data_IF_812696040835
#
_entry.id   IF_812696040835
#
_cell.length_a   1.000
_cell.length_b   1.000
_cell.length_c   1.000
_cell.angle_alpha   90.00
_cell.angle_beta   90.00
_cell.angle_gamma   90.00
#
_symmetry.space_group_name_H-M   'P 1'
#
loop_
_entity.id
_entity.type
_entity.pdbx_description
1 polymer ?
#
# COMPACT_ATOMS: atom_id res chain seq x y z
N UNK A 1 -6.12 -8.13 31.23
CA UNK A 1 -5.66 -6.99 30.82
C UNK A 1 -3.98 -7.04 30.54
N UNK A 2 -3.58 -7.97 31.64
CA UNK A 2 -2.08 -8.49 31.49
C UNK A 2 -1.02 -8.09 30.44
N UNK A 3 -1.43 -9.01 29.47
CA UNK A 3 -0.89 -9.04 27.86
C UNK A 3 -0.53 -7.70 27.49
N UNK A 4 -1.85 -7.10 27.15
CA UNK A 4 -1.68 -5.78 26.71
C UNK A 4 -1.25 -4.58 27.41
N UNK A 5 -1.11 -4.91 29.16
CA UNK A 5 -0.35 -3.90 29.96
C UNK A 5 1.12 -4.20 29.89
N UNK A 6 1.26 -5.50 29.56
CA UNK A 6 2.80 -6.00 29.93
C UNK A 6 3.79 -5.88 28.18
N UNK A 7 2.80 -5.87 27.28
CA UNK A 7 3.10 -6.23 25.97
C UNK A 7 3.14 -5.11 24.76
N UNK A 8 2.09 -4.26 25.16
CA UNK A 8 1.28 -3.40 24.01
C UNK A 8 1.98 -2.48 23.13
N UNK A 9 2.70 -2.43 23.98
CA UNK A 9 4.17 -1.72 22.81
C UNK A 9 4.65 -2.78 21.66
N UNK A 10 5.33 -3.53 22.03
CA UNK A 10 5.56 -4.61 21.02
C UNK A 10 4.20 -4.91 20.41
N UNK A 11 3.37 -5.54 20.78
CA UNK A 11 1.90 -5.73 19.66
C UNK A 11 1.74 -4.39 18.71
N UNK A 12 2.05 -3.13 19.24
CA UNK A 12 1.82 -2.00 18.02
C UNK A 12 2.19 -2.59 17.01
N UNK A 13 3.92 -2.27 17.45
CA UNK A 13 5.23 -2.15 16.77
C UNK A 13 5.26 -3.87 15.43
N UNK A 14 4.31 -4.76 15.93
CA UNK A 14 4.52 -5.69 15.07
C UNK A 14 3.38 -5.81 14.16
N UNK A 15 2.50 -5.30 14.70
CA UNK A 15 1.00 -4.54 13.89
C UNK A 15 1.39 -3.64 12.46
N UNK A 16 2.76 -2.83 12.68
CA UNK A 16 2.34 -1.42 12.09
C UNK A 16 3.83 -2.18 11.27
N UNK A 17 4.58 -3.28 11.53
CA UNK A 17 5.38 -4.29 10.55
C UNK A 17 4.61 -4.97 9.51
N UNK A 18 3.36 -6.03 9.96
CA UNK A 18 3.20 -7.02 9.55
C UNK A 18 2.37 -5.85 8.26
N UNK A 19 1.51 -4.70 9.36
CA UNK A 19 0.46 -3.87 8.37
C UNK A 19 1.44 -3.08 7.12
N UNK A 20 2.41 -2.72 7.33
CA UNK A 20 3.47 -2.27 6.17
C UNK A 20 3.93 -3.49 5.11
N UNK A 21 4.34 -4.53 5.45
CA UNK A 21 4.19 -5.34 4.83
C UNK A 21 3.41 -5.72 3.52
N UNK A 22 2.15 -5.62 4.41
CA UNK A 22 0.86 -6.04 3.61
C UNK A 22 1.05 -4.88 2.64
N UNK A 23 0.79 -3.78 3.23
CA UNK A 23 0.44 -2.40 2.25
C UNK A 23 1.32 -2.43 1.03
N UNK A 24 2.88 -2.76 1.01
CA UNK A 24 3.73 -3.10 -0.14
C UNK A 24 3.36 -4.31 -0.80
N UNK A 25 3.06 -5.68 -0.36
CA UNK A 25 2.45 -6.41 -1.08
C UNK A 25 0.82 -6.22 -2.37
N UNK A 26 -0.19 -5.44 -1.83
CA UNK A 26 -1.07 -5.04 -1.95
C UNK A 26 -0.75 -3.67 -3.26
N UNK A 27 -0.30 -3.01 -2.61
CA UNK A 27 0.01 -1.62 -3.70
C UNK A 27 0.56 -2.32 -5.23
N UNK A 28 1.59 -3.11 -4.69
CA UNK A 28 2.48 -3.31 -5.94
C UNK A 28 1.65 -3.99 -6.62
N UNK A 29 1.01 -5.28 -6.37
CA UNK A 29 -0.21 -6.07 -7.11
C UNK A 29 -1.16 -4.76 -7.79
N UNK A 30 -1.41 -4.14 -7.02
CA UNK A 30 -2.99 -2.86 -8.13
C UNK A 30 -1.99 -2.36 -8.90
N UNK A 31 -0.81 -1.58 -8.53
CA UNK A 31 0.19 -0.91 -9.54
C UNK A 31 -0.06 -1.83 -10.76
N UNK A 32 0.69 -3.07 -10.86
CA UNK A 32 0.63 -4.05 -12.08
C UNK A 32 -0.83 -4.30 -12.91
N UNK A 33 -1.83 -4.39 -11.55
CA UNK A 33 -3.44 -4.78 -12.28
C UNK A 33 -3.91 -3.12 -13.03
N UNK A 34 -3.52 -2.11 -12.81
CA UNK A 34 -3.88 -1.00 -12.98
C UNK A 34 -3.27 -0.33 -14.24
N UNK A 35 -1.58 -0.79 -14.65
CA UNK A 35 -1.10 0.29 -15.22
C UNK A 35 -0.50 -1.13 -16.27
N UNK A 36 -0.77 -2.39 -15.91
CA UNK A 36 0.04 -3.35 -16.91
C UNK A 36 -0.27 -3.01 -18.06
N UNK A 37 -1.73 -3.02 -19.02
CA UNK A 37 -2.13 -2.26 -20.31
C UNK A 37 -1.54 -1.09 -20.64
N UNK A 38 -1.21 -0.20 -19.90
CA UNK A 38 -0.74 1.04 -20.30
C UNK A 38 0.92 0.82 -20.32
N UNK A 39 1.57 0.18 -19.72
CA UNK A 39 2.98 0.00 -19.84
C UNK A 39 3.35 -1.11 -20.66
N UNK A 40 2.21 -2.13 -21.14
CA UNK A 40 2.81 -2.70 -21.70
C UNK A 40 2.24 -2.78 -23.27
N UNK A 41 0.88 -1.50 -23.37
CA UNK A 41 1.11 -0.73 -24.93
C UNK A 41 2.02 0.11 -25.00
N UNK A 42 2.98 0.31 -24.54
CA UNK A 42 4.09 1.04 -23.74
C UNK A 42 3.65 2.57 -24.63
N UNK A 43 2.61 2.99 -24.22
CA UNK A 43 2.23 4.13 -23.54
C UNK A 43 2.20 4.69 -22.88
N UNK A 44 3.12 4.39 -21.36
CA UNK A 44 3.85 4.66 -20.31
C UNK A 44 5.29 3.29 -19.89
N UNK A 45 6.14 4.32 -19.55
CA UNK A 45 7.23 3.55 -19.04
C UNK A 45 7.12 2.91 -17.75
N UNK A 46 7.42 1.89 -16.85
CA UNK A 46 7.28 1.52 -15.75
C UNK A 46 7.91 2.68 -14.69
N UNK A 47 8.77 3.53 -15.15
CA UNK A 47 9.01 4.94 -14.52
C UNK A 47 7.87 5.73 -13.93
N UNK A 48 7.50 5.96 -15.35
CA UNK A 48 6.07 6.86 -15.27
C UNK A 48 4.81 6.07 -14.22
N UNK A 49 4.30 4.76 -15.13
CA UNK A 49 3.72 3.86 -13.95
C UNK A 49 3.78 4.16 -12.40
N UNK A 50 4.82 3.85 -11.76
CA UNK A 50 5.01 3.89 -10.54
C UNK A 50 5.19 5.05 -10.28
N UNK A 51 5.72 6.34 -10.40
CA UNK A 51 4.99 7.82 -10.31
C UNK A 51 3.73 8.20 -10.18
N UNK A 52 2.88 7.49 -10.94
CA UNK A 52 1.22 7.78 -11.01
C UNK A 52 0.75 7.24 -10.40
N UNK A 53 1.17 5.79 -10.04
CA UNK A 53 0.20 5.43 -8.76
C UNK A 53 0.76 5.42 -7.68
N UNK A 54 1.96 6.22 -7.12
CA UNK A 54 2.21 6.85 -5.98
C UNK A 54 1.65 7.58 -5.62
N UNK A 55 1.23 8.70 -6.63
CA UNK A 55 0.63 9.75 -6.15
C UNK A 55 -0.99 9.18 -6.05
N UNK A 56 -1.43 8.51 -6.83
CA UNK A 56 -2.88 8.37 -6.86
C UNK A 56 -3.22 7.13 -5.92
N UNK A 57 -2.33 6.02 -5.81
CA UNK A 57 -2.62 5.21 -4.65
C UNK A 57 -2.38 5.45 -3.27
N UNK A 58 -1.77 6.57 -2.82
CA UNK A 58 -1.72 7.44 -1.55
C UNK A 58 -2.79 8.37 -1.78
N UNK A 59 -2.81 9.13 -2.50
CA UNK A 59 -4.42 9.83 -2.61
C UNK A 59 -5.22 9.20 -2.02
N UNK A 60 -5.58 7.96 -2.70
CA UNK A 60 -7.38 7.32 -2.56
C UNK A 60 -7.29 6.76 -1.27
N UNK A 61 -5.85 6.10 -1.06
CA UNK A 61 -5.79 5.94 0.48
C UNK A 61 -6.03 6.47 1.46
N UNK A 62 -5.80 7.97 1.43
CA UNK A 62 -5.69 9.06 2.22
C UNK A 62 -7.29 9.66 2.40
N UNK A 63 -7.96 9.96 1.21
CA UNK A 63 -9.06 10.58 1.06
C UNK A 63 -10.27 9.45 1.04
N UNK A 64 -10.18 8.19 1.00
CA UNK A 64 -11.03 7.38 0.71
C UNK A 64 -11.17 6.24 1.84
N UNK A 65 -9.93 5.90 2.27
CA UNK A 65 -9.50 4.94 2.28
C UNK A 65 -10.50 4.54 4.10
N UNK A 66 -10.78 6.08 4.77
CA UNK A 66 -11.50 5.82 6.12
C UNK A 66 -12.92 5.08 6.04
N UNK A 67 -13.44 5.13 4.78
CA UNK A 67 -15.04 4.76 4.51
C UNK A 67 -14.92 3.21 4.24
N UNK A 68 -14.04 2.60 4.43
CA UNK A 68 -13.91 1.06 3.69
C UNK A 68 -13.11 0.30 4.96
#
# INVERSE_FOLDING_TARGET
MDIISSYGLILIVMAGVFGFFMAWGVGANDVANAMGTSVGSKALTIKQAILIAMIFEFAGAYLAGGEV
#
